data_IF_580485608805
#
_entry.id   IF_580485608805
#
_cell.length_a   1.000
_cell.length_b   1.000
_cell.length_c   1.000
_cell.angle_alpha   90.00
_cell.angle_beta   90.00
_cell.angle_gamma   90.00
#
_symmetry.space_group_name_H-M   'P 1'
#
loop_
_entity.id
_entity.type
_entity.pdbx_description
1 polymer ?
#
# COMPACT_ATOMS: atom_id res chain seq x y z
N UNK A 1 10.23 -0.60 2.44
CA UNK A 1 9.49 0.78 3.22
C UNK A 1 9.82 0.65 4.52
N UNK A 2 10.56 1.42 4.89
CA UNK A 2 11.11 1.83 6.55
C UNK A 2 9.32 2.07 7.10
N UNK A 3 9.34 1.95 8.33
CA UNK A 3 8.84 2.20 9.44
C UNK A 3 6.85 1.49 9.47
N UNK A 4 7.20 0.40 8.65
CA UNK A 4 5.81 -0.41 8.90
C UNK A 4 5.23 -0.75 9.65
N UNK A 5 5.84 -0.74 11.01
CA UNK A 5 5.28 -1.17 12.17
C UNK A 5 4.78 0.23 12.55
N UNK A 6 5.32 1.41 12.61
CA UNK A 6 4.46 2.40 13.23
C UNK A 6 3.67 3.25 12.35
N UNK A 7 3.41 2.76 11.17
CA UNK A 7 2.94 3.90 10.30
C UNK A 7 2.71 2.60 8.91
N UNK A 8 1.11 2.33 8.15
CA UNK A 8 0.83 1.44 7.01
C UNK A 8 0.43 3.33 6.31
N UNK A 9 1.19 3.28 5.28
CA UNK A 9 0.85 4.27 4.57
C UNK A 9 -0.07 3.68 3.22
N UNK A 10 -0.41 2.71 3.22
CA UNK A 10 -1.25 2.21 2.12
C UNK A 10 -2.69 2.52 2.59
N UNK A 11 -2.97 1.62 3.82
CA UNK A 11 -4.08 1.70 4.33
C UNK A 11 -4.78 2.36 5.62
N UNK A 12 -5.88 2.43 5.99
CA UNK A 12 -6.65 3.19 6.83
C UNK A 12 -7.38 2.24 7.43
N UNK A 13 -7.15 1.06 8.73
CA UNK A 13 -7.45 0.17 9.17
C UNK A 13 -8.68 0.87 10.47
N UNK A 14 -9.47 0.20 10.82
CA UNK A 14 -10.80 0.86 11.83
C UNK A 14 -11.13 -0.57 12.09
N UNK A 15 -11.07 -0.91 13.40
CA UNK A 15 -11.70 -2.12 14.13
C UNK A 15 -13.28 -1.45 15.11
N UNK A 16 -14.07 -1.24 14.52
CA UNK A 16 -15.58 -0.83 15.38
C UNK A 16 -16.50 -2.88 16.05
N UNK A 17 -16.12 -2.74 16.74
CA UNK A 17 -16.90 -3.66 17.66
C UNK A 17 -18.50 -3.00 18.45
N UNK A 18 -19.57 -4.25 17.85
CA UNK A 18 -20.53 -3.55 18.35
C UNK A 18 -21.77 -4.96 18.82
N UNK A 19 -22.90 -4.84 18.97
CA UNK A 19 -23.72 -5.90 19.58
C UNK A 19 -24.78 -5.30 18.51
N UNK A 20 -24.94 -6.20 17.33
CA UNK A 20 -26.29 -6.49 16.66
C UNK A 20 -27.60 -7.07 17.46
N UNK A 21 -28.77 -6.61 17.69
CA UNK A 21 -29.84 -6.78 18.06
C UNK A 21 -30.32 -7.88 17.24
N UNK A 22 -30.76 -9.14 17.52
CA UNK A 22 -31.41 -9.99 16.42
C UNK A 22 -31.46 -11.23 16.82
N UNK A 23 -32.35 -12.02 15.85
CA UNK A 23 -32.09 -13.27 15.84
C UNK A 23 -31.67 -13.96 15.33
N UNK A 24 -30.35 -14.52 15.32
CA UNK A 24 -29.85 -15.38 14.05
C UNK A 24 -29.42 -16.70 14.28
N UNK A 25 -29.82 -17.33 12.98
CA UNK A 25 -30.28 -18.56 12.93
C UNK A 25 -29.21 -19.45 13.53
N UNK A 26 -29.65 -20.44 14.19
CA UNK A 26 -29.23 -21.60 15.22
C UNK A 26 -29.24 -22.67 14.37
N UNK A 27 -30.23 -23.12 13.59
CA UNK A 27 -30.77 -24.03 13.17
C UNK A 27 -30.40 -24.48 11.91
N UNK A 28 -29.99 -23.36 11.19
CA UNK A 28 -28.96 -23.46 9.48
C UNK A 28 -27.82 -22.52 9.02
N UNK A 29 -27.07 -22.85 8.49
CA UNK A 29 -25.84 -21.89 7.88
C UNK A 29 -26.36 -20.31 7.44
N UNK A 30 -25.98 -19.06 7.71
CA UNK A 30 -26.25 -17.99 6.87
C UNK A 30 -25.68 -18.00 5.58
N UNK A 31 -27.32 -17.75 4.63
CA UNK A 31 -27.22 -17.55 3.39
C UNK A 31 -26.64 -16.10 3.11
N UNK A 32 -26.51 -15.91 1.65
CA UNK A 32 -25.62 -15.10 1.39
C UNK A 32 -27.00 -14.16 1.26
N UNK A 33 -27.84 -13.68 1.23
CA UNK A 33 -29.12 -12.43 1.31
C UNK A 33 -29.17 -12.05 2.82
N UNK A 34 -28.82 -13.05 3.52
CA UNK A 34 -28.99 -12.81 5.23
C UNK A 34 -27.79 -11.67 5.57
N UNK A 35 -26.80 -12.37 4.68
CA UNK A 35 -25.49 -11.16 4.79
C UNK A 35 -25.20 -10.37 4.53
N UNK A 36 -25.78 -10.09 3.14
CA UNK A 36 -25.92 -8.59 2.43
C UNK A 36 -26.60 -7.80 3.45
N UNK A 37 -28.24 -8.42 4.32
CA UNK A 37 -28.57 -7.48 5.29
C UNK A 37 -27.88 -6.80 5.91
N UNK A 38 -27.37 -7.81 7.08
CA UNK A 38 -26.23 -7.73 7.79
C UNK A 38 -25.42 -6.38 7.73
N UNK A 39 -25.14 -6.64 6.48
CA UNK A 39 -23.89 -5.71 5.70
C UNK A 39 -24.32 -4.52 5.45
N UNK A 40 -25.87 -4.03 5.27
CA UNK A 40 -26.09 -3.35 5.01
C UNK A 40 -26.08 -1.99 6.20
N UNK A 41 -26.18 -2.46 7.84
CA UNK A 41 -25.75 -1.28 8.83
C UNK A 41 -24.63 -1.03 8.70
N UNK A 42 -23.48 -1.36 8.07
CA UNK A 42 -21.77 -0.82 8.15
C UNK A 42 -22.08 0.06 6.36
N UNK A 43 -22.98 -0.21 5.32
CA UNK A 43 -23.08 0.37 4.07
C UNK A 43 -21.69 -0.36 3.28
N UNK A 44 -21.71 -1.92 3.46
CA UNK A 44 -21.02 -2.82 2.74
C UNK A 44 -21.35 -3.87 1.95
N UNK A 45 -23.15 -3.80 1.95
CA UNK A 45 -23.76 -4.65 0.89
C UNK A 45 -23.39 -4.99 -0.61
N UNK A 46 -22.73 -4.07 -0.71
CA UNK A 46 -22.24 -4.26 -2.56
C UNK A 46 -20.83 -4.98 -2.17
N UNK A 47 -19.72 -5.02 -1.66
CA UNK A 47 -18.72 -5.63 -1.27
C UNK A 47 -18.96 -7.02 -0.75
N UNK A 48 -19.59 -7.65 -0.40
CA UNK A 48 -19.75 -9.05 -0.38
C UNK A 48 -18.58 -10.36 -0.99
N UNK A 49 -17.82 -10.74 -0.82
CA UNK A 49 -17.06 -11.93 -1.89
C UNK A 49 -17.72 -13.04 -1.21
N UNK A 50 -17.34 -13.21 0.00
CA UNK A 50 -17.91 -14.85 0.48
C UNK A 50 -17.65 -15.23 2.35
N UNK A 51 -18.76 -16.15 2.50
CA UNK A 51 -18.51 -15.84 4.37
C UNK A 51 -17.81 -17.57 4.30
N UNK A 52 -17.42 -17.73 5.30
CA UNK A 52 -17.08 -18.99 6.30
C UNK A 52 -17.31 -18.94 7.69
N UNK A 53 -17.40 -20.43 8.23
CA UNK A 53 -17.79 -20.69 9.57
C UNK A 53 -16.18 -20.79 10.15
N UNK A 54 -15.51 -20.19 10.85
CA UNK A 54 -14.22 -20.46 11.76
C UNK A 54 -14.78 -21.56 12.67
N UNK A 55 -15.61 -21.42 13.43
CA UNK A 55 -15.95 -22.37 14.68
C UNK A 55 -17.63 -22.39 14.60
N UNK A 56 -18.32 -22.57 15.31
CA UNK A 56 -19.87 -23.34 15.21
C UNK A 56 -20.73 -22.14 15.53
N UNK A 57 -19.92 -21.14 16.13
CA UNK A 57 -20.91 -19.88 16.87
C UNK A 57 -20.32 -18.30 16.27
N UNK A 58 -19.40 -18.62 15.20
CA UNK A 58 -18.63 -17.45 14.26
C UNK A 58 -18.48 -17.16 12.81
N UNK A 59 -19.19 -16.31 12.44
CA UNK A 59 -19.34 -16.27 10.33
C UNK A 59 -18.54 -15.06 10.71
N UNK A 60 -17.39 -15.53 9.62
CA UNK A 60 -16.52 -14.38 9.40
C UNK A 60 -16.38 -14.04 7.54
N UNK A 61 -17.10 -12.99 7.29
CA UNK A 61 -17.34 -12.55 6.04
C UNK A 61 -16.29 -11.91 5.54
N UNK A 62 -16.05 -11.94 4.40
CA UNK A 62 -15.18 -11.25 3.55
C UNK A 62 -15.71 -9.99 2.22
N UNK A 63 -15.03 -8.98 1.94
CA UNK A 63 -15.00 -7.70 1.52
C UNK A 63 -14.02 -7.41 0.42
N UNK A 64 -14.58 -7.14 -0.37
CA UNK A 64 -14.34 -6.73 -1.68
C UNK A 64 -12.29 -5.89 -1.34
N UNK A 65 -12.86 -4.54 -0.30
CA UNK A 65 -12.30 -3.81 0.18
C UNK A 65 -10.81 -4.55 0.48
N UNK A 66 -10.58 -5.97 1.15
CA UNK A 66 -10.06 -6.90 2.30
C UNK A 66 -10.70 -6.37 3.50
N UNK A 67 -11.66 -5.44 3.45
CA UNK A 67 -12.48 -5.37 5.22
C UNK A 67 -13.24 -7.11 5.52
N UNK A 68 -13.33 -7.13 6.69
CA UNK A 68 -13.54 -7.65 7.37
C UNK A 68 -14.63 -7.81 8.10
N UNK A 69 -15.88 -9.20 8.30
CA UNK A 69 -17.20 -8.67 9.13
C UNK A 69 -17.12 -9.86 10.08
N UNK A 70 -16.87 -10.18 11.19
CA UNK A 70 -17.14 -11.45 11.96
C UNK A 70 -18.23 -11.03 13.18
N UNK A 71 -19.22 -11.60 12.96
CA UNK A 71 -20.28 -12.25 13.68
C UNK A 71 -20.58 -13.43 14.78
N UNK A 72 -20.38 -13.08 16.08
CA UNK A 72 -20.67 -14.52 16.66
C UNK A 72 -22.40 -14.54 16.76
N UNK A 73 -22.92 -15.19 16.49
CA UNK A 73 -24.56 -15.84 16.17
C UNK A 73 -25.04 -16.19 17.42
N UNK A 74 -24.25 -16.28 18.77
CA UNK A 74 -24.74 -16.70 19.88
C UNK A 74 -25.27 -15.21 20.64
N UNK A 75 -23.81 -14.21 20.60
CA UNK A 75 -24.11 -13.11 21.92
C UNK A 75 -24.57 -12.33 21.04
N UNK A 76 -24.90 -12.34 19.26
CA UNK A 76 -24.91 -11.27 18.65
C UNK A 76 -23.49 -9.67 18.42
N UNK A 77 -21.95 -10.04 18.85
CA UNK A 77 -21.24 -9.74 19.27
C UNK A 77 -20.62 -9.67 17.23
N UNK A 78 -20.23 -8.03 17.22
CA UNK A 78 -19.78 -8.20 15.99
C UNK A 78 -18.36 -7.61 16.38
N UNK A 79 -17.13 -7.87 15.13
CA UNK A 79 -16.15 -6.84 14.88
C UNK A 79 -16.04 -6.98 13.58
N UNK A 80 -16.21 -5.20 13.23
CA UNK A 80 -15.99 -4.78 11.92
C UNK A 80 -14.93 -4.48 12.02
N UNK A 81 -13.84 -5.08 11.05
CA UNK A 81 -12.26 -4.15 10.12
C UNK A 81 -12.87 -3.89 8.82
N UNK A 82 -12.67 -2.32 9.21
CA UNK A 82 -12.45 -1.92 7.76
C UNK A 82 -10.92 -1.13 7.45
N UNK A 83 -11.23 -1.71 6.25
CA UNK A 83 -9.87 -1.12 5.11
C UNK A 83 -10.55 -0.79 4.23
N UNK A 84 -9.85 0.69 4.59
CA UNK A 84 -9.39 1.64 3.38
C UNK A 84 -8.37 2.27 2.77
N UNK A 85 -8.11 2.32 1.50
CA UNK A 85 -6.85 2.56 0.63
C UNK A 85 -6.77 4.76 1.08
N UNK A 86 -5.34 4.96 1.86
CA UNK A 86 -5.42 6.28 1.90
C UNK A 86 -5.29 7.03 0.81
N UNK A 87 -5.65 8.41 0.75
CA UNK A 87 -5.65 9.28 -0.49
C UNK A 87 -4.56 9.68 -0.19
N UNK A 88 -3.68 9.86 -1.98
CA UNK A 88 -2.37 10.44 -2.07
C UNK A 88 -1.72 8.98 -1.39
N UNK A 89 -1.26 8.74 -0.53
CA UNK A 89 -0.04 7.91 -0.11
C UNK A 89 -0.28 6.41 -0.63
N UNK A 90 -1.20 5.91 -0.60
CA UNK A 90 -1.26 4.61 -1.44
C UNK A 90 -0.88 4.37 -2.98
N UNK A 91 -1.26 5.75 -3.58
CA UNK A 91 -0.42 6.10 -4.73
C UNK A 91 0.75 5.83 -5.09
N UNK A 92 1.59 6.84 -4.38
CA UNK A 92 2.90 6.91 -3.60
C UNK A 92 3.81 5.37 -3.42
N UNK A 93 2.66 5.04 -2.43
CA UNK A 93 3.21 3.52 -1.82
C UNK A 93 3.53 2.82 -3.45
N UNK A 94 2.30 2.22 -4.05
CA UNK A 94 2.26 1.57 -5.62
C UNK A 94 3.21 2.28 -6.10
N UNK A 95 3.49 3.32 -6.48
CA UNK A 95 4.64 3.20 -7.61
C UNK A 95 6.14 3.39 -6.90
N UNK A 96 6.20 3.06 -5.38
CA UNK A 96 7.59 2.98 -5.51
C UNK A 96 7.87 1.64 -5.24
N UNK A 97 6.28 0.54 -5.35
CA UNK A 97 7.05 -0.93 -5.56
C UNK A 97 6.93 -1.43 -6.78
N UNK A 98 7.35 -0.12 -7.86
CA UNK A 98 7.32 -0.29 -9.20
C UNK A 98 5.89 -1.31 -10.16
N UNK A 99 4.78 -0.30 -9.96
CA UNK A 99 3.80 -0.98 -10.71
C UNK A 99 3.54 -1.69 -12.19
N UNK A 100 4.16 -2.50 -12.35
CA UNK A 100 4.14 -3.02 -13.82
C UNK A 100 4.72 -2.38 -14.63
N UNK A 101 4.91 -2.42 -16.62
CA UNK A 101 5.49 -2.81 -17.29
C UNK A 101 5.89 -1.21 -17.77
N UNK A 102 4.70 -0.39 -17.76
CA UNK A 102 4.65 1.17 -18.05
C UNK A 102 5.67 1.88 -17.05
N UNK A 103 5.61 1.74 -15.78
CA UNK A 103 6.79 2.23 -14.94
C UNK A 103 8.43 2.44 -15.17
N UNK A 104 8.26 1.01 -16.04
CA UNK A 104 9.69 0.70 -15.91
C UNK A 104 10.16 1.51 -17.01
N UNK A 105 9.40 1.57 -18.13
CA UNK A 105 9.31 2.55 -18.86
C UNK A 105 9.72 3.87 -18.81
N UNK A 106 8.94 4.40 -18.51
CA UNK A 106 8.97 5.78 -17.58
C UNK A 106 9.99 5.93 -16.89
N UNK A 107 10.65 5.21 -16.07
CA UNK A 107 12.03 5.34 -15.31
C UNK A 107 12.98 5.00 -16.31
N UNK A 108 12.81 4.45 -17.29
CA UNK A 108 14.24 4.11 -17.84
C UNK A 108 14.31 5.48 -18.48
N UNK A 109 13.46 5.93 -19.37
CA UNK A 109 13.53 7.14 -20.15
C UNK A 109 13.88 8.43 -18.89
N UNK A 110 13.61 8.18 -17.78
CA UNK A 110 13.79 9.00 -16.77
C UNK A 110 15.54 9.39 -16.43
N UNK A 111 16.12 7.99 -16.52
CA UNK A 111 16.97 7.45 -16.21
C UNK A 111 18.17 7.95 -17.59
N UNK A 112 17.41 7.77 -18.77
CA UNK A 112 18.52 8.33 -19.85
C UNK A 112 18.71 9.77 -19.85
N UNK A 113 17.04 10.73 -19.64
CA UNK A 113 17.27 12.01 -19.58
C UNK A 113 18.03 12.52 -18.00
N UNK A 114 18.16 11.98 -16.88
CA UNK A 114 19.10 12.30 -16.47
C UNK A 114 21.05 11.76 -16.92
N UNK A 115 20.88 11.01 -17.67
CA UNK A 115 22.21 10.99 -17.99
C UNK A 115 22.64 12.07 -19.00
N UNK A 116 21.39 12.22 -19.53
CA UNK A 116 21.95 13.23 -20.78
C UNK A 116 22.10 14.76 -19.95
N UNK A 117 21.45 15.24 -18.85
CA UNK A 117 21.83 16.27 -18.45
C UNK A 117 23.32 16.43 -17.39
N UNK A 118 23.30 15.24 -17.00
CA UNK A 118 24.69 15.13 -16.22
C UNK A 118 25.92 14.79 -17.57
N UNK A 119 25.85 14.36 -17.95
CA UNK A 119 26.60 14.41 -19.45
C UNK A 119 27.06 16.05 -20.11
N UNK A 120 25.67 16.44 -20.48
CA UNK A 120 25.90 18.07 -20.58
C UNK A 120 26.57 18.71 -19.77
N UNK A 121 25.84 18.74 -18.66
CA UNK A 121 26.55 19.65 -17.59
C UNK A 121 28.14 19.67 -17.38
N UNK A 122 28.93 18.03 -17.34
CA UNK A 122 29.93 18.18 -17.39
C UNK A 122 30.55 18.65 -18.74
N UNK A 123 30.08 18.66 -19.91
CA UNK A 123 30.86 19.07 -21.09
C UNK A 123 30.72 20.84 -21.16
N UNK A 124 29.87 21.33 -20.47
CA UNK A 124 29.24 22.73 -20.93
C UNK A 124 30.52 24.11 -20.49
N UNK A 125 31.14 23.30 -19.29
CA UNK A 125 31.84 24.34 -18.29
C UNK A 125 33.17 24.36 -20.05
N UNK A 126 33.92 25.19 -19.94
CA UNK A 126 35.46 25.17 -20.34
C UNK A 126 36.31 26.05 -19.22
N UNK A 127 37.48 25.81 -20.07
CA UNK A 127 38.76 26.08 -19.26
C UNK A 127 39.13 25.89 -18.06
N UNK A 128 39.39 26.73 -16.81
CA UNK A 128 39.84 26.25 -15.40
C UNK A 128 39.02 25.41 -14.65
N UNK A 129 37.39 25.88 -15.23
CA UNK A 129 36.44 24.77 -14.38
C UNK A 129 35.71 23.78 -15.25
N UNK A 130 36.42 23.42 -16.77
CA UNK A 130 35.94 22.20 -17.22
C UNK A 130 36.64 20.78 -16.56
N UNK A 131 36.73 19.94 -17.51
CA UNK A 131 36.72 18.52 -17.10
C UNK A 131 38.58 18.26 -17.27
N UNK A 132 39.16 19.13 -17.37
CA UNK A 132 40.64 19.23 -17.69
C UNK A 132 41.41 19.85 -16.17
N UNK A 133 40.42 21.17 -15.64
CA UNK A 133 40.39 21.91 -14.81
C UNK A 133 40.08 21.34 -13.15
N UNK A 134 39.80 22.49 -12.48
CA UNK A 134 39.07 22.26 -11.28
C UNK A 134 38.01 20.99 -11.29
N UNK A 135 37.06 21.53 -11.96
CA UNK A 135 35.80 21.06 -12.83
C UNK A 135 36.04 19.37 -13.08
N UNK A 136 37.18 18.78 -13.17
CA UNK A 136 37.76 17.22 -13.23
C UNK A 136 38.23 16.80 -11.49
N UNK A 137 38.20 17.79 -10.82
CA UNK A 137 38.71 17.48 -9.46
C UNK A 137 37.65 17.22 -8.64
N UNK A 138 36.90 18.20 -8.64
CA UNK A 138 35.49 18.48 -8.30
C UNK A 138 34.77 16.81 -8.48
N UNK A 139 34.78 16.58 -9.37
CA UNK A 139 33.78 14.92 -10.25
C UNK A 139 34.96 13.67 -9.51
N UNK A 140 36.22 13.81 -10.12
CA UNK A 140 36.60 12.50 -8.97
C UNK A 140 36.40 12.77 -7.30
N UNK A 141 36.12 13.80 -6.80
CA UNK A 141 35.65 13.85 -5.17
C UNK A 141 34.38 13.19 -5.23
N UNK A 142 33.82 13.98 -5.95
CA UNK A 142 32.33 13.25 -5.59
C UNK A 142 32.39 11.45 -6.16
N UNK A 143 32.88 11.31 -6.72
CA UNK A 143 32.73 9.84 -7.31
C UNK A 143 33.58 8.79 -6.07
N UNK A 144 35.14 9.59 -5.40
CA UNK A 144 35.71 8.71 -4.95
C UNK A 144 35.37 8.75 -3.21
N UNK A 145 34.93 9.66 -2.95
CA UNK A 145 34.29 10.13 -1.54
C UNK A 145 33.27 9.24 -0.88
N UNK A 146 32.27 8.97 -1.86
CA UNK A 146 31.11 7.78 -1.49
C UNK A 146 31.74 6.62 -2.26
N UNK A 147 32.80 6.44 -3.35
CA UNK A 147 33.08 4.87 -3.57
C UNK A 147 34.24 4.35 -1.93
N UNK A 148 34.98 5.34 -1.52
CA UNK A 148 35.78 4.98 -0.45
C UNK A 148 34.26 4.89 0.85
N UNK A 149 33.73 5.49 1.37
CA UNK A 149 32.54 5.17 2.37
C UNK A 149 31.38 3.88 1.81
N UNK A 150 31.99 3.15 0.78
CA UNK A 150 31.35 1.82 0.00
C UNK A 150 32.06 0.93 0.83
N UNK A 151 33.61 1.43 0.81
CA UNK A 151 34.45 -0.05 0.93
C UNK A 151 35.60 -0.04 2.21
N UNK A 152 35.24 1.16 3.00
CA UNK A 152 35.94 1.23 4.83
C UNK A 152 34.39 1.01 5.50
#
# INVERSE_FOLDING_TARGET
>A
MNHLKDFNPKYYITVNNYTVKGVFPTSHKFNKNEIIQLLKEVGEQDNYIKHFYPNNSTVKVFLKSGSSYILDTQTGNVAYEGIKKRPVFYQLSFLHYNPGTWWTYFSDLSAVCLILICISGILMNKGKRGLFGIGGIELLAGILIPALALIL
#
